data_IF_937711427645
#
_entry.id   IF_937711427645
#
_cell.length_a   1.000
_cell.length_b   1.000
_cell.length_c   1.000
_cell.angle_alpha   90.00
_cell.angle_beta   90.00
_cell.angle_gamma   90.00
#
_symmetry.space_group_name_H-M   'P 1'
#
loop_
_entity.id
_entity.type
_entity.pdbx_description
1 polymer ?
#
# COMPACT_ATOMS: atom_id res chain seq x y z
N UNK A 1 -4.97 7.99 20.96
CA UNK A 1 -5.61 8.01 19.78
C UNK A 1 -4.47 7.57 19.26
N UNK A 2 -4.02 6.49 18.64
CA UNK A 2 -2.90 5.65 18.01
C UNK A 2 -2.30 6.58 16.74
N UNK A 3 -1.03 7.16 17.42
CA UNK A 3 -0.07 7.49 16.90
C UNK A 3 0.12 7.57 15.14
N UNK A 4 0.53 8.55 14.95
CA UNK A 4 1.71 8.78 13.83
C UNK A 4 2.46 7.67 13.16
N UNK A 5 2.20 6.89 12.47
CA UNK A 5 2.90 5.82 12.29
C UNK A 5 3.98 6.57 11.46
N UNK A 6 5.64 6.53 11.74
CA UNK A 6 6.69 7.03 11.19
C UNK A 6 7.01 6.28 9.86
N UNK A 7 6.16 5.05 9.06
CA UNK A 7 6.19 4.01 8.83
C UNK A 7 5.26 4.32 7.80
N UNK A 8 5.85 4.38 6.41
CA UNK A 8 4.89 4.81 4.94
C UNK A 8 4.43 3.27 4.79
N UNK A 9 2.93 3.44 4.20
CA UNK A 9 1.91 2.39 4.11
C UNK A 9 3.04 1.13 2.99
N UNK A 10 3.72 1.85 2.15
CA UNK A 10 4.50 0.77 1.53
C UNK A 10 5.30 -0.07 2.07
N UNK A 11 5.82 0.43 3.32
CA UNK A 11 7.12 -0.30 3.77
C UNK A 11 6.48 -1.25 5.00
N UNK A 12 5.38 -0.66 5.24
CA UNK A 12 4.47 -2.01 6.42
C UNK A 12 4.08 -3.25 5.44
N UNK A 13 3.59 -2.83 4.35
CA UNK A 13 3.07 -3.84 3.69
C UNK A 13 4.43 -4.74 2.99
N UNK A 14 5.22 -3.88 2.57
CA UNK A 14 6.44 -4.91 2.19
C UNK A 14 6.89 -5.67 3.38
N UNK A 15 6.87 -4.95 4.46
CA UNK A 15 7.69 -6.50 5.85
C UNK A 15 6.30 -7.17 6.27
N UNK A 16 5.45 -7.52 5.76
CA UNK A 16 3.89 -8.34 5.48
C UNK A 16 4.29 -9.71 4.52
N UNK A 17 4.95 -8.92 3.77
CA UNK A 17 5.20 -9.40 2.31
C UNK A 17 6.93 -10.51 2.92
N UNK A 18 7.69 -9.83 3.31
CA UNK A 18 9.26 -10.40 3.68
C UNK A 18 8.61 -11.79 5.02
N UNK A 19 7.38 -11.10 5.92
CA UNK A 19 7.32 -11.87 7.09
C UNK A 19 6.36 -13.08 6.63
N UNK A 20 5.96 -13.26 5.17
CA UNK A 20 4.74 -14.37 4.84
C UNK A 20 3.48 -13.85 5.50
N UNK A 21 2.90 -12.80 6.15
CA UNK A 21 1.82 -12.77 6.42
C UNK A 21 1.29 -11.16 5.56
N UNK A 22 1.45 -11.31 3.94
CA UNK A 22 0.95 -10.66 3.18
C UNK A 22 -1.35 -10.77 3.34
N UNK A 23 -1.38 -12.07 3.53
CA UNK A 23 -3.23 -12.15 3.86
C UNK A 23 -3.27 -10.63 4.54
N UNK A 24 -2.79 -9.97 5.45
CA UNK A 24 -3.07 -8.58 6.23
C UNK A 24 -2.65 -7.14 5.38
N UNK A 25 -1.59 -7.55 4.32
CA UNK A 25 -1.82 -6.25 3.56
C UNK A 25 -2.85 -5.77 3.05
N UNK A 26 -4.12 -6.51 2.54
CA UNK A 26 -5.22 -5.85 1.94
C UNK A 26 -5.67 -5.13 2.86
N UNK A 27 -5.79 -5.52 3.88
CA UNK A 27 -6.61 -4.34 5.47
C UNK A 27 -6.59 -3.66 5.70
N UNK A 28 -4.45 -3.63 5.48
CA UNK A 28 -3.60 -2.58 6.09
C UNK A 28 -3.86 -1.71 4.94
N UNK A 29 -4.21 -1.59 3.52
CA UNK A 29 -4.20 -0.79 2.75
C UNK A 29 -5.99 -0.18 2.79
N UNK A 30 -6.99 -1.22 3.23
CA UNK A 30 -8.30 -0.56 3.42
C UNK A 30 -8.61 0.28 4.71
N UNK A 31 -7.90 -0.03 5.66
CA UNK A 31 -7.72 1.01 6.34
C UNK A 31 -7.15 2.18 6.07
N UNK A 32 -6.48 2.29 5.70
CA UNK A 32 -5.49 3.62 4.89
C UNK A 32 -6.45 4.19 4.23
N UNK A 33 -6.83 3.83 2.88
CA UNK A 33 -7.99 4.23 2.72
C UNK A 33 -9.32 4.71 3.14
N UNK A 34 -9.89 4.21 3.98
CA UNK A 34 -10.97 4.70 5.27
C UNK A 34 -9.82 6.31 5.94
N UNK A 35 -8.61 6.03 6.31
CA UNK A 35 -8.06 7.21 6.86
C UNK A 35 -8.39 8.86 6.35
N UNK A 36 -8.01 7.98 4.64
CA UNK A 36 -8.12 9.45 4.18
C UNK A 36 -9.87 9.52 3.28
N UNK A 37 -10.68 9.38 4.20
CA UNK A 37 -11.98 9.43 3.44
C UNK A 37 -12.48 8.61 2.63
N UNK A 38 -11.47 7.45 1.77
CA UNK A 38 -12.18 7.08 0.89
C UNK A 38 -12.93 5.62 1.07
N UNK A 39 -14.05 4.91 0.17
CA UNK A 39 -14.08 4.07 0.34
C UNK A 39 -13.77 2.84 -0.29
N UNK A 40 -13.63 2.01 0.97
CA UNK A 40 -12.17 0.67 0.26
C UNK A 40 -13.30 -0.68 -0.44
N UNK A 41 -14.20 -0.50 -0.51
CA UNK A 41 -15.13 -1.45 -1.66
C UNK A 41 -15.15 -0.85 -2.88
N UNK A 42 -15.02 0.24 -3.17
CA UNK A 42 -14.79 0.93 -4.35
C UNK A 42 -13.14 0.49 -4.85
N UNK A 43 -12.58 0.00 -4.40
CA UNK A 43 -11.27 -0.09 -4.83
C UNK A 43 -10.79 -1.96 -5.17
N UNK A 44 -10.30 -2.11 -6.27
CA UNK A 44 -9.39 -3.51 -5.90
C UNK A 44 -7.71 -3.23 -5.78
N UNK A 45 -7.48 -3.64 -4.63
CA UNK A 45 -5.90 -3.36 -4.34
C UNK A 45 -5.40 -4.75 -4.63
N UNK A 46 -4.14 -4.10 -5.44
CA UNK A 46 -2.90 -5.37 -5.96
C UNK A 46 -2.08 -5.21 -5.54
N UNK A 47 -1.33 -6.11 -5.64
CA UNK A 47 0.36 -5.92 -5.15
C UNK A 47 1.05 -6.54 -5.99
N UNK A 48 2.28 -5.40 -6.37
CA UNK A 48 3.22 -5.94 -7.35
C UNK A 48 4.67 -6.11 -6.60
N UNK A 49 5.28 -7.49 -6.52
CA UNK A 49 6.44 -7.63 -5.75
C UNK A 49 7.58 -7.26 -6.31
N UNK A 50 8.06 -6.34 -6.65
CA UNK A 50 9.43 -6.08 -7.50
C UNK A 50 10.89 -6.34 -6.81
N UNK A 51 12.04 -6.34 -7.34
CA UNK A 51 13.10 -6.36 -6.38
C UNK A 51 13.39 -5.13 -5.80
N UNK A 52 14.16 -4.71 -4.57
CA UNK A 52 13.96 -4.02 -3.91
C UNK A 52 15.35 -2.84 -4.59
N UNK A 53 14.92 -1.73 -4.88
CA UNK A 53 16.09 -0.79 -5.33
C UNK A 53 17.24 -0.71 -4.49
N UNK A 54 18.56 -0.91 -5.38
CA UNK A 54 19.86 -0.68 -4.96
C UNK A 54 19.98 0.27 -3.75
N UNK A 55 20.68 -0.33 -2.48
CA UNK A 55 20.34 0.39 -1.45
C UNK A 55 19.75 0.16 -0.54
N UNK A 56 18.39 -0.50 -1.09
CA UNK A 56 17.34 -0.50 0.43
C UNK A 56 18.10 -1.69 0.86
N UNK A 57 17.17 -1.76 2.53
CA UNK A 57 17.54 -2.88 3.60
C UNK A 57 16.54 -3.97 2.91
N UNK A 58 15.81 -3.71 2.33
CA UNK A 58 14.80 -4.90 1.71
C UNK A 58 15.08 -6.00 0.45
N UNK A 59 15.04 -7.15 0.72
CA UNK A 59 14.95 -7.68 -0.54
C UNK A 59 14.22 -7.73 -1.47
N UNK A 60 13.01 -7.22 -0.98
CA UNK A 60 11.65 -6.94 -1.75
C UNK A 60 11.01 -5.95 -1.62
N UNK A 61 10.79 -4.84 -2.82
CA UNK A 61 9.45 -3.83 -2.55
C UNK A 61 8.15 -4.23 -3.04
N UNK A 62 7.74 -4.09 -2.22
CA UNK A 62 5.94 -4.35 -2.79
C UNK A 62 5.46 -2.68 -3.09
N UNK A 63 4.90 -2.79 -4.18
CA UNK A 63 4.08 -1.75 -5.00
C UNK A 63 2.19 -1.89 -5.31
N UNK A 64 1.97 -0.94 -3.74
CA UNK A 64 0.36 -0.69 -4.38
C UNK A 64 -0.01 -0.05 -5.52
N UNK A 65 -0.98 -1.11 -6.30
CA UNK A 65 -1.77 -0.65 -7.26
C UNK A 65 -3.18 -0.42 -6.73
N UNK A 66 -3.75 0.86 -6.84
CA UNK A 66 -5.36 0.62 -6.60
C UNK A 66 -5.90 0.77 -7.91
N UNK A 67 -7.02 0.13 -7.94
CA UNK A 67 -7.70 0.41 -9.09
C UNK A 67 -9.59 0.46 -8.58
N UNK A 68 -10.05 1.32 -9.37
CA UNK A 68 -11.25 1.51 -9.37
C UNK A 68 -12.28 0.48 -9.84
N UNK A 69 -13.01 0.26 -9.35
CA UNK A 69 -13.71 -0.69 -9.38
C UNK A 69 -14.98 -0.17 -10.60
N UNK A 70 -15.39 0.59 -10.38
CA UNK A 70 -16.33 1.91 -11.17
C UNK A 70 -15.77 2.04 -12.76
N UNK A 71 -14.61 1.48 -13.28
CA UNK A 71 -14.07 1.59 -14.27
C UNK A 71 -12.94 2.81 -14.47
N UNK A 72 -13.58 3.72 -13.77
CA UNK A 72 -12.84 5.53 -13.60
C UNK A 72 -11.26 4.95 -13.08
N UNK A 73 -10.11 6.07 -13.87
CA UNK A 73 -8.99 6.25 -12.93
C UNK A 73 -9.10 6.17 -11.90
N UNK A 74 -7.91 5.88 -10.91
CA UNK A 74 -7.68 6.19 -9.43
C UNK A 74 -6.52 7.83 -9.61
N UNK A 75 -7.21 8.93 -8.52
CA UNK A 75 -6.36 9.85 -8.36
C UNK A 75 -5.05 9.51 -8.33
N UNK A 76 -3.95 10.13 -9.28
CA UNK A 76 -2.89 10.10 -9.23
C UNK A 76 -2.55 9.87 -8.00
N UNK A 77 -2.59 11.20 -7.36
CA UNK A 77 -2.13 11.68 -5.62
C UNK A 77 -2.33 10.60 -5.04
N UNK A 78 -3.49 9.50 -4.60
CA UNK A 78 -3.73 8.64 -3.82
C UNK A 78 -2.71 7.72 -4.72
N UNK A 79 -2.57 7.57 -5.67
CA UNK A 79 -2.11 6.12 -5.93
C UNK A 79 -0.45 6.46 -6.04
N UNK A 80 0.36 7.80 -5.60
CA UNK A 80 1.19 8.28 -5.19
C UNK A 80 1.62 8.00 -3.67
N UNK A 81 0.71 8.45 -3.07
CA UNK A 81 0.54 8.70 -1.44
C UNK A 81 0.76 6.82 -1.25
N UNK A 82 -0.60 6.25 -1.58
CA UNK A 82 0.14 4.52 -1.40
C UNK A 82 1.52 3.83 -1.45
N UNK A 83 2.23 4.42 -2.25
CA UNK A 83 3.56 4.20 -2.64
C UNK A 83 4.39 5.06 -2.39
N UNK A 84 4.26 6.05 -1.41
CA UNK A 84 5.15 7.20 -0.71
C UNK A 84 6.46 6.00 -0.67
N UNK A 85 7.51 6.80 -0.95
CA UNK A 85 9.00 6.45 0.07
C UNK A 85 9.33 7.42 1.05
N UNK A 86 9.77 6.94 1.85
CA UNK A 86 10.06 7.62 2.73
C UNK A 86 11.77 7.72 3.09
#
# INVERSE_FOLDING_TARGET
>A
MPRHNPYNLQMEITRLFEQGQSFFATIKVQDWLKQRNENPADYDILFHQKPAPPGSKAVIAVEIELRRKDGQPVDPWLQEQANLHA
#
